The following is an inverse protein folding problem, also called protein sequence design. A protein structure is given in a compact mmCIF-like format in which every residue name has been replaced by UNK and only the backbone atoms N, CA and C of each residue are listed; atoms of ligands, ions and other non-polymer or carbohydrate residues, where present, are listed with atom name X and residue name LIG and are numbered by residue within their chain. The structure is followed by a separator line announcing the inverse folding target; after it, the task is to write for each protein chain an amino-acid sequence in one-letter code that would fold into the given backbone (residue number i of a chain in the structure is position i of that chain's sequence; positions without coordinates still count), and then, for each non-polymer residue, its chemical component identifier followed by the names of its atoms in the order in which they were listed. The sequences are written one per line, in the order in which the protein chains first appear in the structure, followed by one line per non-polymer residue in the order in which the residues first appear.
data_IF_251827288933
#
_entry.id   IF_251827288933
#
_cell.length_a   1.000
_cell.length_b   1.000
_cell.length_c   1.000
_cell.angle_alpha   90.00
_cell.angle_beta   90.00
_cell.angle_gamma   90.00
#
_symmetry.space_group_name_H-M   'P 1'
#
loop_
_entity.id
_entity.type
_entity.pdbx_description
1 polymer ?
#
# COMPACT_ATOMS: atom_id res chain seq x y z
N UNK A 1 -16.03 3.73 -10.33
CA UNK A 1 -15.84 4.95 -9.65
C UNK A 1 -16.54 5.61 -8.11
N UNK A 2 -16.68 4.53 -7.42
CA UNK A 2 -17.58 5.40 -6.30
C UNK A 2 -16.83 4.93 -4.44
N UNK A 3 -15.51 4.07 -4.73
CA UNK A 3 -14.98 3.52 -3.73
C UNK A 3 -13.75 3.83 -3.39
N UNK A 4 -12.68 5.08 -4.05
CA UNK A 4 -11.73 5.60 -4.04
C UNK A 4 -11.85 6.53 -2.79
N UNK A 5 -12.98 7.06 -2.66
CA UNK A 5 -13.49 7.72 -1.09
C UNK A 5 -12.67 7.54 0.43
N UNK A 6 -12.80 6.37 0.61
CA UNK A 6 -12.59 5.47 2.27
C UNK A 6 -11.32 5.07 2.40
N UNK A 7 -10.03 5.53 1.65
CA UNK A 7 -8.54 5.30 2.02
C UNK A 7 -8.06 6.60 2.54
N UNK A 8 -8.53 7.93 1.88
CA UNK A 8 -7.89 9.60 2.03
C UNK A 8 -8.30 10.12 3.54
N UNK A 9 -8.72 9.47 4.43
CA UNK A 9 -8.90 10.68 5.83
C UNK A 9 -8.12 10.23 6.78
N UNK A 10 -6.36 11.03 6.16
CA UNK A 10 -5.70 11.21 7.36
C UNK A 10 -5.11 12.67 6.71
N UNK A 11 -6.12 13.67 6.87
CA UNK A 11 -6.35 15.52 6.62
C UNK A 11 -5.84 15.55 8.16
N UNK A 12 -4.07 16.23 7.94
CA UNK A 12 -3.73 17.07 8.92
C UNK A 12 -3.55 18.16 8.89
N UNK A 13 -4.29 19.17 9.41
CA UNK A 13 -4.80 20.70 9.88
C UNK A 13 -2.87 20.73 10.40
N UNK A 14 -2.20 20.90 9.69
CA UNK A 14 -1.10 21.88 9.87
C UNK A 14 -1.35 23.56 10.00
N UNK A 15 -1.83 23.70 11.43
CA UNK A 15 -1.76 25.19 11.61
C UNK A 15 -0.74 25.89 11.37
N UNK A 16 -0.48 27.03 10.22
CA UNK A 16 0.51 27.79 10.24
C UNK A 16 0.58 28.58 11.54
N UNK A 17 1.87 28.74 12.57
CA UNK A 17 2.06 30.07 13.48
C UNK A 17 3.21 30.08 12.56
N UNK A 18 3.10 31.46 11.78
CA UNK A 18 4.09 32.26 11.77
C UNK A 18 4.56 32.83 13.24
N UNK A 19 5.43 32.91 13.44
CA UNK A 19 6.01 33.53 14.38
C UNK A 19 7.28 34.33 13.85
N UNK A 20 7.37 36.08 13.15
CA UNK A 20 8.55 36.53 13.39
C UNK A 20 9.63 36.60 14.19
N UNK A 21 10.51 36.40 14.01
CA UNK A 21 11.27 37.30 14.42
C UNK A 21 13.04 36.06 14.66
N UNK A 22 13.91 36.66 14.20
CA UNK A 22 15.80 36.31 13.87
C UNK A 22 15.67 35.96 12.49
N UNK A 23 16.76 36.49 11.76
CA UNK A 23 16.84 36.26 10.55
C UNK A 23 18.22 35.42 10.44
N UNK A 24 17.68 34.08 10.64
CA UNK A 24 18.53 32.77 10.37
C UNK A 24 18.98 32.65 8.78
N UNK A 25 20.37 32.16 9.00
CA UNK A 25 21.13 32.25 7.16
C UNK A 25 20.73 31.52 6.75
N UNK A 26 20.32 31.98 4.97
CA UNK A 26 19.75 31.76 4.20
C UNK A 26 19.95 30.12 4.24
N UNK A 27 19.71 29.30 3.78
CA UNK A 27 20.03 27.69 3.32
C UNK A 27 20.74 27.88 2.25
N UNK A 28 22.00 26.84 2.06
CA UNK A 28 22.42 26.52 0.89
C UNK A 28 21.23 26.18 0.07
N UNK A 29 21.38 26.56 -1.42
CA UNK A 29 20.04 26.20 -2.36
C UNK A 29 19.68 24.95 -2.57
N UNK A 30 20.11 23.95 -1.73
CA UNK A 30 20.14 22.38 -1.80
C UNK A 30 19.11 21.80 -0.47
N UNK A 31 18.86 22.48 0.40
CA UNK A 31 18.11 22.43 2.04
C UNK A 31 16.90 22.21 1.36
N UNK A 32 16.30 21.23 1.43
CA UNK A 32 14.75 20.97 1.16
C UNK A 32 13.86 21.14 2.53
N UNK A 33 14.55 20.79 3.89
CA UNK A 33 13.73 21.12 4.73
C UNK A 33 15.15 20.99 5.88
N UNK A 34 14.62 21.42 7.31
CA UNK A 34 15.33 21.13 8.42
C UNK A 34 14.25 20.42 9.64
N UNK A 35 14.85 19.36 9.52
CA UNK A 35 13.81 18.48 10.89
C UNK A 35 14.90 18.34 11.63
N UNK A 36 14.41 18.79 12.95
CA UNK A 36 15.00 18.75 14.26
C UNK A 36 16.55 19.50 14.09
N UNK A 37 17.02 21.18 13.34
CA UNK A 37 18.47 21.30 13.39
C UNK A 37 19.04 20.06 12.31
N UNK A 38 18.75 19.18 11.88
CA UNK A 38 19.53 18.60 10.46
C UNK A 38 19.05 19.07 9.30
N UNK A 39 19.68 19.78 8.05
CA UNK A 39 19.20 20.09 7.27
C UNK A 39 19.11 18.34 6.13
N UNK A 40 18.13 18.49 5.30
CA UNK A 40 17.20 17.37 4.34
C UNK A 40 17.85 17.98 3.06
N UNK A 41 18.31 17.30 2.20
CA UNK A 41 18.93 17.96 1.03
C UNK A 41 17.81 17.75 0.18
N UNK A 42 18.03 18.62 -1.23
CA UNK A 42 16.68 18.49 -2.23
C UNK A 42 17.24 17.05 -2.84
N UNK A 43 17.98 16.59 -2.76
CA UNK A 43 18.73 15.06 -3.40
C UNK A 43 17.69 13.84 -3.00
N UNK A 44 17.82 14.17 -1.75
CA UNK A 44 17.46 12.90 -0.92
C UNK A 44 15.75 12.73 -1.14
N UNK A 45 15.65 14.18 -0.70
CA UNK A 45 13.49 14.28 -0.93
C UNK A 45 13.10 14.23 -2.19
N UNK A 46 14.16 14.67 -3.36
CA UNK A 46 13.69 14.20 -4.94
C UNK A 46 13.79 12.21 -5.21
N UNK A 47 14.40 11.53 -4.41
CA UNK A 47 14.33 9.77 -3.98
C UNK A 47 12.97 9.64 -3.50
N UNK A 48 12.24 9.91 -2.79
CA UNK A 48 11.20 10.05 -2.04
C UNK A 48 10.18 10.46 -2.70
N UNK A 49 10.33 11.17 -3.61
CA UNK A 49 8.90 11.97 -5.02
C UNK A 49 9.04 10.96 -5.60
N UNK A 50 10.27 10.44 -6.36
CA UNK A 50 10.21 9.33 -7.17
C UNK A 50 9.55 7.88 -6.83
N UNK A 51 9.82 7.34 -6.13
CA UNK A 51 8.98 6.28 -5.11
C UNK A 51 7.68 6.86 -5.04
N UNK A 52 7.11 7.97 -4.52
CA UNK A 52 5.76 8.18 -4.40
C UNK A 52 4.83 8.98 -5.34
N UNK A 53 5.75 8.94 -6.89
CA UNK A 53 5.30 9.05 -8.48
C UNK A 53 5.18 7.40 -8.84
N UNK A 54 5.98 6.42 -8.68
CA UNK A 54 5.87 4.64 -9.14
C UNK A 54 4.56 4.72 -8.54
N UNK A 55 4.22 4.31 -6.89
CA UNK A 55 3.64 4.17 -6.32
C UNK A 55 2.15 4.75 -7.01
N UNK A 56 1.84 6.55 -7.20
CA UNK A 56 0.77 6.75 -7.53
C UNK A 56 0.57 6.26 -9.17
N UNK A 57 1.52 6.33 -9.82
CA UNK A 57 1.59 5.78 -11.41
C UNK A 57 0.95 4.07 -11.09
N UNK A 58 1.05 3.64 -10.27
CA UNK A 58 0.57 1.93 -9.97
C UNK A 58 -0.54 1.69 -9.82
N UNK A 59 -1.13 2.88 -8.49
CA UNK A 59 -2.74 3.00 -8.32
C UNK A 59 -3.69 3.38 -9.44
N UNK A 60 -3.57 4.37 -10.11
CA UNK A 60 -4.38 5.16 -11.07
C UNK A 60 -3.58 4.92 -12.47
N UNK A 61 -2.65 4.35 -13.51
CA UNK A 61 -2.07 5.31 -14.13
C UNK A 61 -1.91 6.44 -14.43
N UNK A 62 -1.70 6.97 -15.84
CA UNK A 62 -1.81 7.97 -16.32
C UNK A 62 -2.75 9.02 -15.81
N UNK A 63 -4.33 8.36 -15.83
CA UNK A 63 -5.16 9.14 -15.68
C UNK A 63 -5.36 9.67 -14.22
N UNK A 64 -4.73 9.31 -13.37
CA UNK A 64 -4.47 9.78 -12.19
C UNK A 64 -4.10 11.55 -11.66
N UNK A 65 -3.15 11.89 -12.75
CA UNK A 65 -2.45 12.98 -13.04
C UNK A 65 -3.80 13.85 -13.54
N UNK A 66 -4.53 13.89 -13.91
CA UNK A 66 -5.90 14.79 -13.92
C UNK A 66 -6.66 14.77 -13.47
N UNK A 67 -6.88 14.17 -12.22
CA UNK A 67 -7.48 14.11 -10.72
C UNK A 67 -7.52 14.88 -9.96
N UNK A 68 -8.70 15.40 -9.94
CA UNK A 68 -8.36 16.74 -8.76
C UNK A 68 -8.79 15.98 -7.30
N UNK A 69 -8.16 16.23 -6.15
CA UNK A 69 -8.21 15.18 -4.92
C UNK A 69 -8.67 16.75 -3.99
N UNK A 70 -10.05 16.71 -3.89
CA UNK A 70 -10.87 18.30 -3.44
C UNK A 70 -9.92 19.61 -3.14
N UNK A 71 -9.64 19.92 -4.31
CA UNK A 71 -8.44 21.25 -5.03
C UNK A 71 -7.90 21.40 -5.28
N UNK A 72 -6.88 20.10 -4.89
CA UNK A 72 -5.52 19.94 -4.97
C UNK A 72 -5.18 18.88 -6.41
N UNK A 73 -4.14 19.66 -6.72
CA UNK A 73 -3.25 18.81 -8.15
C UNK A 73 -3.16 16.84 -7.70
N UNK A 74 -2.96 16.51 -8.58
CA UNK A 74 -2.36 15.42 -8.31
C UNK A 74 -1.13 15.10 -7.79
N UNK A 75 -0.18 16.19 -8.35
CA UNK A 75 1.44 16.54 -8.07
C UNK A 75 1.72 17.00 -6.92
N UNK A 76 0.70 18.25 -6.79
CA UNK A 76 0.69 18.81 -4.92
C UNK A 76 1.02 17.70 -3.88
N UNK A 77 -0.56 16.76 -4.13
CA UNK A 77 -0.77 15.47 -3.23
C UNK A 77 0.60 14.82 -3.19
N UNK A 78 1.18 13.94 -4.10
CA UNK A 78 2.43 13.51 -4.60
C UNK A 78 3.71 13.71 -3.72
N UNK A 79 3.48 15.14 -4.15
CA UNK A 79 4.86 16.25 -3.75
C UNK A 79 4.50 16.25 -1.50
N UNK A 80 3.30 16.20 -1.18
CA UNK A 80 3.00 16.82 -0.35
C UNK A 80 3.42 14.98 0.35
N UNK A 81 2.93 13.85 0.06
CA UNK A 81 2.81 12.64 0.53
C UNK A 81 4.83 12.00 0.41
N UNK A 82 5.47 12.21 -0.53
CA UNK A 82 6.94 12.04 -0.50
C UNK A 82 7.49 12.97 0.45
N UNK A 83 7.24 13.93 1.05
CA UNK A 83 7.60 15.06 2.29
C UNK A 83 7.06 14.30 4.01
N UNK A 84 5.80 14.06 3.66
CA UNK A 84 5.10 13.71 4.81
C UNK A 84 5.77 11.83 4.73
N UNK A 85 6.33 11.09 3.87
CA UNK A 85 7.20 9.73 3.90
C UNK A 85 8.55 9.70 4.58
N UNK A 86 9.11 11.08 4.25
CA UNK A 86 10.48 11.02 4.53
C UNK A 86 10.52 12.22 6.07
N UNK A 87 9.82 12.51 6.26
CA UNK A 87 9.36 13.13 7.51
C UNK A 87 9.43 12.06 8.65
N UNK A 88 8.45 11.15 8.17
CA UNK A 88 8.25 9.64 9.73
C UNK A 88 9.45 8.86 9.37
N UNK A 89 10.07 8.83 8.36
CA UNK A 89 11.23 7.69 8.00
C UNK A 89 12.36 8.57 8.51
N UNK A 90 12.78 9.96 8.79
CA UNK A 90 13.54 11.02 9.50
C UNK A 90 13.49 10.72 11.18
N UNK A 91 11.68 11.18 11.28
CA UNK A 91 11.79 11.34 12.82
C UNK A 91 11.68 9.63 13.66
N UNK A 92 11.25 8.96 12.70
CA UNK A 92 11.36 7.33 13.62
C UNK A 92 12.78 6.92 13.33
N UNK A 93 13.63 7.23 12.73
CA UNK A 93 15.13 6.32 12.66
C UNK A 93 15.96 6.57 13.84
N UNK A 94 15.72 8.51 13.62
CA UNK A 94 16.56 9.00 14.81
C UNK A 94 15.81 8.46 16.30
N UNK A 95 14.96 7.67 16.88
CA UNK A 95 14.47 7.09 17.63
C UNK A 95 15.38 5.73 17.91
N UNK A 96 16.09 5.63 17.21
CA UNK A 96 16.67 4.20 17.04
C UNK A 96 17.24 3.95 18.45
N UNK A 97 18.39 4.30 18.92
CA UNK A 97 19.02 4.39 20.08
C UNK A 97 18.19 4.50 21.38
N UNK A 98 17.18 5.26 21.17
CA UNK A 98 16.08 5.40 22.22
C UNK A 98 15.46 4.22 22.52
N UNK A 99 15.23 3.07 21.28
CA UNK A 99 14.48 1.85 21.51
C UNK A 99 15.63 0.39 21.34
N UNK A 100 17.20 1.23 21.60
CA UNK A 100 18.28 -0.03 21.60
C UNK A 100 17.92 -0.62 20.44
N UNK A 101 17.61 -0.24 18.93
CA UNK A 101 17.81 -0.81 17.73
C UNK A 101 18.98 -0.49 16.91
N UNK A 102 19.77 -1.10 16.24
CA UNK A 102 20.44 -0.69 15.51
C UNK A 102 20.85 -1.47 14.12
N UNK A 103 21.31 -1.24 13.39
CA UNK A 103 21.57 -2.43 12.03
C UNK A 103 22.50 -3.13 12.56
N UNK A 104 22.80 -4.45 11.77
CA UNK A 104 24.04 -5.08 11.76
C UNK A 104 24.95 -4.86 10.37
N UNK A 105 26.05 -5.92 10.60
CA UNK A 105 26.98 -5.41 9.19
C UNK A 105 25.87 -6.03 7.83
N UNK A 106 25.17 -7.07 8.00
CA UNK A 106 24.10 -7.94 7.18
C UNK A 106 23.13 -6.84 6.54
N UNK A 107 22.52 -6.19 7.68
CA UNK A 107 21.82 -5.38 7.16
C UNK A 107 22.13 -4.50 6.64
N UNK A 108 23.35 -3.82 6.76
CA UNK A 108 24.08 -2.62 6.29
C UNK A 108 24.21 -2.86 4.76
N UNK A 109 24.67 -4.27 4.92
CA UNK A 109 25.47 -4.66 3.39
C UNK A 109 23.68 -4.73 2.47
N UNK A 110 23.25 -5.38 3.18
CA UNK A 110 21.95 -5.29 2.54
C UNK A 110 20.94 -4.43 1.77
N UNK A 111 21.05 -3.26 3.11
CA UNK A 111 20.92 -1.91 2.36
C UNK A 111 21.60 -1.31 1.22
N UNK A 112 22.96 -1.41 1.34
CA UNK A 112 23.54 -1.01 0.02
C UNK A 112 23.31 -1.97 -0.94
N UNK A 113 23.02 -2.99 -1.03
CA UNK A 113 22.51 -3.93 -2.45
C UNK A 113 21.29 -3.33 -3.18
N UNK A 114 20.21 -2.89 -1.74
CA UNK A 114 19.07 -2.78 -2.08
C UNK A 114 19.23 -1.48 -3.05
N UNK A 115 20.20 -0.48 -2.20
CA UNK A 115 20.41 1.11 -2.95
C UNK A 115 20.76 1.06 -4.13
N UNK A 116 22.09 -0.04 -4.67
CA UNK A 116 22.77 -0.62 -5.77
C UNK A 116 21.84 -0.72 -6.89
N UNK A 117 20.34 -1.82 -6.04
CA UNK A 117 19.52 -2.38 -6.89
C UNK A 117 18.16 -0.94 -7.60
N UNK A 118 18.45 -0.12 -6.89
CA UNK A 118 17.37 0.90 -6.65
C UNK A 118 17.94 2.42 -7.90
N UNK A 119 19.23 2.09 -7.83
CA UNK A 119 19.88 3.58 -8.62
C UNK A 119 19.86 2.93 -10.37
N UNK A 120 20.35 1.05 -9.87
CA UNK A 120 20.57 0.35 -11.15
C UNK A 120 19.11 0.61 -12.17
N UNK A 121 18.05 0.54 -11.96
CA UNK A 121 16.36 0.43 -12.11
C UNK A 121 16.00 1.87 -12.66
N UNK A 122 16.74 3.05 -12.48
CA UNK A 122 16.47 4.27 -12.73
C UNK A 122 16.88 4.23 -14.17
N UNK A 123 16.09 5.08 -15.11
CA UNK A 123 16.64 5.56 -16.17
C UNK A 123 17.60 6.79 -16.03
N UNK A 124 18.88 6.83 -16.83
CA UNK A 124 19.93 8.02 -16.79
C UNK A 124 19.49 9.55 -16.39
N UNK A 125 17.93 9.93 -16.99
CA UNK A 125 17.34 11.15 -17.16
C UNK A 125 16.75 11.16 -15.67
N UNK A 126 15.96 9.92 -15.27
CA UNK A 126 15.61 10.04 -13.23
C UNK A 126 16.94 10.14 -12.55
N UNK A 127 17.99 9.80 -12.87
CA UNK A 127 19.33 9.57 -11.95
C UNK A 127 20.27 11.14 -12.05
N UNK A 128 19.72 12.16 -13.41
CA UNK A 128 20.21 13.34 -13.14
C UNK A 128 19.21 13.87 -12.50
N UNK A 129 18.35 13.96 -12.73
CA UNK A 129 17.06 14.84 -11.66
C UNK A 129 16.84 14.82 -10.63
N UNK A 130 17.39 13.29 -9.78
CA UNK A 130 16.98 13.09 -8.91
C UNK A 130 19.03 13.29 -8.06
N UNK A 131 19.71 13.17 -8.54
CA UNK A 131 21.09 13.62 -8.58
C UNK A 131 21.63 13.24 -6.99
N UNK A 132 21.28 12.25 -6.73
CA UNK A 132 21.46 11.74 -5.50
C UNK A 132 22.66 11.09 -5.19
N UNK A 133 24.17 10.93 -4.33
CA UNK A 133 24.93 10.21 -4.55
C UNK A 133 24.63 8.58 -4.01
N UNK A 134 25.54 8.03 -4.37
CA UNK A 134 25.62 6.56 -3.85
C UNK A 134 25.50 6.09 -2.07
N UNK A 135 26.42 6.63 -1.60
CA UNK A 135 26.40 7.45 -0.33
C UNK A 135 25.34 7.69 0.48
N UNK A 136 24.45 8.94 -0.03
CA UNK A 136 23.16 9.35 0.55
C UNK A 136 21.93 8.08 0.39
N UNK A 137 21.65 7.43 -0.91
CA UNK A 137 21.15 6.53 -0.97
C UNK A 137 21.54 5.04 -0.17
N UNK A 138 22.51 4.93 0.48
CA UNK A 138 22.67 3.71 1.01
C UNK A 138 21.98 4.09 2.61
N UNK A 139 22.57 5.19 3.17
CA UNK A 139 21.54 6.06 4.28
C UNK A 139 20.50 6.20 4.86
N UNK A 140 19.57 6.65 3.22
CA UNK A 140 18.26 5.78 3.20
C UNK A 140 17.72 5.32 3.15
N UNK A 141 18.50 3.68 2.81
CA UNK A 141 18.15 2.47 2.84
C UNK A 141 18.21 1.92 4.00
N UNK A 142 19.59 2.46 4.82
CA UNK A 142 19.51 2.06 6.37
C UNK A 142 18.76 3.07 7.04
N UNK A 143 18.33 4.00 6.95
CA UNK A 143 16.85 4.48 7.72
C UNK A 143 15.52 4.43 7.40
N UNK A 144 15.36 3.64 6.29
CA UNK A 144 14.42 2.77 6.01
C UNK A 144 14.63 1.23 6.98
N UNK A 145 15.29 0.68 6.80
CA UNK A 145 15.79 -0.34 7.87
C UNK A 145 15.18 -0.09 9.33
N UNK A 146 15.76 1.18 9.68
CA UNK A 146 16.39 1.42 11.31
C UNK A 146 14.49 1.39 11.03
N UNK A 147 13.84 2.57 10.58
CA UNK A 147 12.20 2.29 10.76
C UNK A 147 11.28 1.58 10.58
N UNK A 148 11.81 1.02 10.16
CA UNK A 148 10.39 -0.61 10.26
C UNK A 148 11.08 -1.27 11.75
N UNK A 149 12.46 -1.17 12.04
CA UNK A 149 12.72 -2.42 13.19
C UNK A 149 12.35 -1.01 14.55
N UNK A 150 11.76 0.60 14.45
CA UNK A 150 11.77 1.21 15.31
C UNK A 150 10.24 0.68 14.97
N UNK A 151 9.68 1.32 14.49
CA UNK A 151 8.25 0.36 15.02
C UNK A 151 8.52 -1.23 15.31
N UNK A 152 8.72 -2.24 15.36
CA UNK A 152 9.10 -3.16 15.83
C UNK A 152 9.42 -3.44 16.84
N UNK A 153 9.98 -2.46 17.57
CA UNK A 153 10.65 -2.46 18.82
C UNK A 153 9.31 -1.54 19.65
N UNK A 154 8.83 -0.61 18.89
CA UNK A 154 7.91 0.37 20.01
C UNK A 154 6.28 -0.64 20.32
N UNK A 155 6.01 -1.27 19.14
CA UNK A 155 5.02 -2.19 19.56
C UNK A 155 5.15 -3.78 19.44
N UNK A 156 5.99 -3.83 19.69
CA UNK A 156 6.63 -5.70 20.06
C UNK A 156 6.38 -6.16 21.11
N UNK A 157 5.47 -5.22 22.44
CA UNK A 157 5.45 -5.96 23.59
C UNK A 157 3.26 -5.50 24.00
N UNK A 158 2.99 -4.40 22.59
CA UNK A 158 1.71 -4.53 22.89
C UNK A 158 0.70 -5.64 22.31
N UNK A 159 -0.33 -6.19 23.06
CA UNK A 159 -1.60 -6.92 22.85
C UNK A 159 -2.17 -6.09 23.53
N UNK A 160 -3.73 -6.40 22.60
CA UNK A 160 -5.07 -5.79 22.96
C UNK A 160 -5.34 -6.45 23.95
N UNK A 161 -6.30 -6.07 25.07
CA UNK A 161 -7.12 -6.24 25.98
C UNK A 161 -8.18 -7.69 25.64
N UNK A 162 -8.21 -8.41 26.21
CA UNK A 162 -9.35 -9.29 25.89
C UNK A 162 -10.70 -8.82 25.67
N UNK A 163 -10.81 -7.90 26.72
CA UNK A 163 -12.60 -6.59 27.00
C UNK A 163 -12.30 -6.45 25.71
N UNK A 164 -11.25 -5.69 25.19
CA UNK A 164 -11.51 -4.97 23.88
C UNK A 164 -11.67 -5.55 22.41
N UNK A 165 -10.96 -6.85 22.49
CA UNK A 165 -10.84 -7.70 21.08
C UNK A 165 -12.80 -8.67 21.02
N UNK A 166 -12.81 -8.39 22.64
CA UNK A 166 -14.23 -9.07 22.57
C UNK A 166 -15.24 -8.43 22.11
N UNK A 167 -15.25 -7.01 22.52
CA UNK A 167 -16.15 -5.86 22.11
C UNK A 167 -15.86 -5.49 20.23
N UNK A 168 -14.76 -5.94 19.97
CA UNK A 168 -14.53 -5.61 18.41
C UNK A 168 -15.21 -6.66 17.42
N UNK A 169 -15.17 -8.03 18.25
CA UNK A 169 -15.48 -9.34 17.54
C UNK A 169 -16.87 -9.28 17.59
N UNK A 170 -17.16 -8.83 18.63
CA UNK A 170 -19.11 -8.80 18.75
C UNK A 170 -19.54 -7.83 17.78
N UNK A 171 -18.81 -6.91 17.53
CA UNK A 171 -18.99 -5.76 16.81
C UNK A 171 -19.84 -6.30 15.54
N UNK A 172 -17.99 -6.87 14.78
CA UNK A 172 -17.91 -6.91 13.47
C UNK A 172 -18.02 -8.27 13.14
N UNK A 173 -18.50 -9.70 13.71
CA UNK A 173 -17.89 -10.95 13.84
C UNK A 173 -19.32 -11.55 12.51
N UNK A 174 -20.67 -10.18 12.42
CA UNK A 174 -21.32 -10.67 11.07
C UNK A 174 -20.55 -10.15 9.83
N UNK A 175 -20.24 -9.29 9.47
CA UNK A 175 -20.10 -8.76 8.32
C UNK A 175 -18.41 -9.44 8.00
N UNK A 176 -17.60 -9.76 9.20
CA UNK A 176 -16.45 -10.25 8.86
C UNK A 176 -16.19 -11.68 8.43
N UNK A 177 -17.75 -12.51 8.93
CA UNK A 177 -17.93 -13.68 8.86
C UNK A 177 -18.51 -14.17 7.07
N UNK A 178 -19.07 -13.08 6.61
CA UNK A 178 -19.12 -12.66 5.13
C UNK A 178 -17.91 -12.75 4.52
N UNK A 179 -16.89 -11.65 4.66
CA UNK A 179 -15.67 -11.57 4.03
C UNK A 179 -14.89 -12.80 3.93
N UNK A 180 -15.07 -13.36 5.06
CA UNK A 180 -13.77 -14.13 5.41
C UNK A 180 -14.41 -15.49 4.57
N UNK A 181 -15.85 -15.92 4.36
CA UNK A 181 -16.15 -16.69 3.70
C UNK A 181 -14.96 -17.40 2.69
N UNK A 182 -14.43 -18.87 2.68
CA UNK A 182 -13.59 -19.06 1.93
C UNK A 182 -14.20 -19.72 1.08
N UNK A 183 -13.29 -19.53 -0.46
CA UNK A 183 -14.12 -20.59 -1.81
C UNK A 183 -12.90 -20.70 -2.00
N UNK A 184 -13.23 -22.45 -2.70
CA UNK A 184 -12.27 -23.17 -3.81
C UNK A 184 -13.44 -22.81 -4.93
N UNK A 185 -12.80 -21.88 -5.94
CA UNK A 185 -13.48 -21.67 -7.41
C UNK A 185 -11.98 -22.70 -8.69
N UNK A 186 -12.84 -22.77 -9.35
CA UNK A 186 -12.06 -23.31 -11.03
C UNK A 186 -13.18 -21.82 -11.81
N UNK A 187 -12.20 -21.77 -12.82
CA UNK A 187 -12.47 -20.41 -13.70
C UNK A 187 -12.31 -20.87 -14.88
N UNK A 188 -12.99 -20.43 -15.82
CA UNK A 188 -12.16 -20.09 -17.67
C UNK A 188 -12.38 -18.77 -17.50
N UNK A 189 -11.02 -18.19 -18.02
CA UNK A 189 -11.17 -17.02 -18.36
C UNK A 189 -10.72 -16.61 -20.35
N UNK A 190 -11.51 -16.19 -20.69
CA UNK A 190 -11.79 -15.75 -22.62
C UNK A 190 -11.67 -14.15 -22.54
N UNK A 191 -11.00 -13.43 -23.17
CA UNK A 191 -10.57 -11.88 -23.91
C UNK A 191 -11.49 -11.56 -24.27
N UNK A 192 -12.61 -12.35 -25.10
CA UNK A 192 -13.82 -11.87 -25.89
C UNK A 192 -14.88 -12.09 -25.54
N UNK A 193 -15.81 -11.43 -25.57
CA UNK A 193 -16.98 -11.66 -24.88
C UNK A 193 -18.45 -12.85 -25.89
N UNK A 194 -17.68 -13.03 -27.08
CA UNK A 194 -18.50 -14.10 -27.91
C UNK A 194 -18.30 -14.94 -27.41
N UNK A 195 -16.86 -15.44 -27.10
CA UNK A 195 -16.70 -16.76 -26.86
C UNK A 195 -17.25 -17.00 -25.36
N UNK A 196 -17.08 -16.19 -23.81
CA UNK A 196 -17.70 -16.09 -23.03
C UNK A 196 -19.24 -16.46 -22.89
N UNK A 197 -19.81 -15.82 -24.11
CA UNK A 197 -21.22 -16.14 -24.25
C UNK A 197 -21.78 -17.44 -24.45
N UNK A 198 -20.74 -18.09 -25.73
CA UNK A 198 -20.70 -19.65 -26.25
C UNK A 198 -20.40 -20.52 -25.02
N UNK A 199 -19.48 -20.39 -24.19
CA UNK A 199 -19.41 -20.96 -23.00
C UNK A 199 -20.76 -20.98 -21.98
N UNK A 200 -20.92 -20.29 -22.04
CA UNK A 200 -22.22 -19.29 -20.61
C UNK A 200 -23.40 -20.66 -21.34
N UNK A 201 -23.68 -20.55 -22.75
CA UNK A 201 -25.04 -21.24 -23.10
C UNK A 201 -24.77 -22.70 -23.51
N UNK A 202 -23.22 -23.21 -23.53
CA UNK A 202 -22.89 -24.82 -23.33
C UNK A 202 -23.35 -25.89 -21.91
N UNK A 203 -22.92 -24.69 -21.07
CA UNK A 203 -23.02 -24.77 -19.56
C UNK A 203 -24.27 -25.10 -19.14
N UNK A 204 -25.54 -24.18 -19.69
CA UNK A 204 -26.68 -23.88 -19.25
C UNK A 204 -27.27 -24.98 -20.46
N UNK A 205 -26.75 -26.00 -21.22
CA UNK A 205 -27.41 -26.72 -22.13
C UNK A 205 -26.30 -28.41 -21.30
N UNK A 206 -25.77 -28.28 -20.35
CA UNK A 206 -25.49 -29.34 -19.43
C UNK A 206 -24.39 -29.75 -20.11
N UNK A 207 -23.02 -29.28 -20.26
CA UNK A 207 -22.03 -29.66 -20.82
C UNK A 207 -21.41 -29.42 -19.55
N UNK A 208 -19.98 -30.17 -19.39
CA UNK A 208 -19.33 -30.00 -18.01
C UNK A 208 -18.46 -29.09 -18.34
N UNK A 209 -18.02 -28.55 -17.08
CA UNK A 209 -17.69 -27.49 -16.82
C UNK A 209 -15.94 -28.07 -16.92
N UNK A 210 -15.79 -28.85 -16.50
CA UNK A 210 -14.14 -29.39 -16.53
C UNK A 210 -13.72 -29.81 -18.06
N UNK A 211 -14.87 -30.31 -18.88
CA UNK A 211 -14.52 -30.23 -20.49
C UNK A 211 -13.90 -28.76 -20.93
N UNK A 212 -15.19 -27.79 -20.53
CA UNK A 212 -14.83 -26.62 -21.34
C UNK A 212 -13.40 -26.12 -20.84
N UNK A 213 -13.38 -26.45 -19.43
CA UNK A 213 -12.16 -26.02 -18.87
C UNK A 213 -10.58 -26.44 -19.19
N UNK A 214 -11.01 -27.52 -20.01
CA UNK A 214 -9.71 -27.81 -20.75
C UNK A 214 -9.97 -27.71 -22.01
N UNK A 215 -11.34 -27.58 -22.60
CA UNK A 215 -10.76 -27.21 -23.99
C UNK A 215 -10.77 -25.36 -24.09
N UNK A 216 -10.81 -24.54 -22.76
CA UNK A 216 -10.30 -23.24 -22.98
C UNK A 216 -9.24 -22.92 -22.04
N UNK A 217 -7.85 -23.22 -22.21
CA UNK A 217 -6.96 -23.18 -21.62
C UNK A 217 -6.47 -21.57 -21.53
N UNK A 218 -6.37 -21.10 -20.06
CA UNK A 218 -6.41 -19.55 -20.60
C UNK A 218 -4.54 -19.45 -20.58
N UNK A 219 -4.58 -18.87 -21.24
CA UNK A 219 -2.87 -18.41 -21.98
C UNK A 219 -2.30 -17.28 -20.91
N UNK A 220 -2.96 -16.41 -19.57
CA UNK A 220 -2.32 -15.98 -18.55
C UNK A 220 -1.83 -16.57 -17.85
N UNK A 221 -0.84 -15.36 -16.73
CA UNK A 221 -0.43 -15.65 -15.39
C UNK A 221 -1.20 -16.17 -14.51
N UNK A 222 -2.26 -15.99 -14.84
CA UNK A 222 -3.37 -16.07 -13.64
C UNK A 222 -3.68 -17.81 -13.47
N UNK A 223 -3.97 -18.40 -14.23
CA UNK A 223 -4.50 -19.94 -14.68
C UNK A 223 -2.95 -21.02 -14.56
N UNK A 224 -2.30 -20.35 -13.58
CA UNK A 224 -0.63 -21.45 -13.16
C UNK A 224 -1.17 -22.44 -12.37
N UNK A 225 -2.03 -22.87 -11.80
CA UNK A 225 -3.08 -23.85 -11.09
C UNK A 225 -3.96 -24.46 -11.68
N UNK A 226 -4.43 -24.33 -12.99
CA UNK A 226 -5.07 -25.64 -13.51
C UNK A 226 -6.41 -24.75 -13.23
N UNK A 227 -6.51 -23.76 -13.29
CA UNK A 227 -8.10 -23.01 -13.13
C UNK A 227 -8.38 -23.08 -11.70
N UNK A 228 -7.65 -23.94 -10.71
CA UNK A 228 -8.63 -23.55 -9.12
C UNK A 228 -7.64 -22.61 -8.22
N UNK A 229 -8.50 -22.18 -7.76
CA UNK A 229 -7.91 -21.08 -6.51
C UNK A 229 -8.55 -21.21 -5.69
N UNK A 230 -8.02 -21.35 -4.32
CA UNK A 230 -8.94 -20.89 -2.96
C UNK A 230 -8.55 -19.76 -2.43
N UNK A 231 -9.62 -18.97 -2.15
CA UNK A 231 -9.44 -17.45 -1.67
C UNK A 231 -10.88 -17.14 -0.65
N UNK A 232 -10.82 -16.13 -0.71
CA UNK A 232 -11.85 -15.48 0.43
C UNK A 232 -12.56 -14.92 -0.51
N UNK A 233 -14.53 -14.26 0.21
CA UNK A 233 -15.26 -13.76 -0.51
C UNK A 233 -14.70 -11.94 -0.50
N UNK A 234 -13.81 -11.67 0.42
CA UNK A 234 -13.76 -10.09 -0.16
C UNK A 234 -13.06 -9.68 -0.98
N UNK A 235 -11.96 -10.88 -1.61
CA UNK A 235 -10.94 -10.76 -2.52
C UNK A 235 -11.72 -10.85 -3.95
N UNK A 236 -12.62 -11.93 -3.99
CA UNK A 236 -13.76 -11.99 -5.13
C UNK A 236 -14.61 -10.64 -5.37
N UNK A 237 -15.11 -10.13 -4.01
CA UNK A 237 -15.92 -9.13 -4.59
C UNK A 237 -14.85 -7.68 -4.71
N UNK A 238 -13.20 -7.72 -4.42
CA UNK A 238 -12.59 -6.53 -4.80
C UNK A 238 -12.06 -7.15 -6.13
N UNK A 239 -11.68 -8.43 -6.60
CA UNK A 239 -11.33 -8.83 -7.86
C UNK A 239 -12.24 -8.21 -9.06
N UNK A 240 -13.67 -8.86 -8.73
CA UNK A 240 -14.65 -8.47 -10.09
C UNK A 240 -15.96 -7.34 -9.87
N UNK A 241 -15.11 -6.87 -8.44
CA UNK A 241 -15.87 -5.21 -8.26
C UNK A 241 -17.51 -5.79 -7.61
N UNK A 242 -17.65 -6.49 -7.65
CA UNK A 242 -19.45 -6.52 -7.73
C UNK A 242 -19.02 -8.03 -5.60
N UNK A 243 -20.83 -7.67 -5.65
CA UNK A 243 -20.86 -8.87 -4.46
C UNK A 243 -20.78 -10.28 -4.68
N UNK A 244 -19.82 -11.18 -4.73
CA UNK A 244 -19.96 -12.51 -5.07
C UNK A 244 -20.84 -13.42 -3.45
N UNK A 245 -21.71 -14.23 -4.45
CA UNK A 245 -22.67 -14.97 -3.65
C UNK A 245 -23.12 -15.77 -4.14
N UNK A 246 -21.88 -16.67 -5.06
CA UNK A 246 -22.62 -17.79 -5.42
C UNK A 246 -22.15 -19.27 -3.86
N UNK A 247 -23.05 -20.21 -4.07
CA UNK A 247 -23.24 -21.29 -3.52
C UNK A 247 -22.16 -22.47 -4.09
N UNK A 248 -22.33 -23.53 -3.85
CA UNK A 248 -21.41 -24.68 -4.10
C UNK A 248 -22.03 -25.25 -5.30
N UNK A 249 -21.51 -25.72 -6.05
CA UNK A 249 -21.99 -26.47 -7.21
C UNK A 249 -22.36 -25.33 -8.21
N UNK A 250 -22.71 -23.92 -7.93
CA UNK A 250 -22.80 -22.96 -8.96
C UNK A 250 -21.75 -22.38 -9.60
N UNK A 251 -22.24 -21.80 -11.22
CA UNK A 251 -21.67 -21.38 -12.52
C UNK A 251 -22.12 -19.69 -12.29
N UNK A 252 -21.00 -18.85 -12.54
CA UNK A 252 -21.63 -17.69 -12.53
C UNK A 252 -22.14 -17.64 -14.16
N UNK A 253 -22.88 -16.41 -14.22
CA UNK A 253 -22.27 -15.86 -15.97
C UNK A 253 -20.79 -14.82 -16.24
N UNK A 254 -20.82 -14.73 -16.96
CA UNK A 254 -19.71 -14.57 -17.29
C UNK A 254 -19.68 -12.95 -17.31
N UNK A 255 -18.42 -12.60 -16.47
CA UNK A 255 -18.33 -11.71 -15.53
C UNK A 255 -17.29 -11.02 -16.49
N UNK A 256 -17.37 -9.69 -16.64
CA UNK A 256 -16.64 -8.82 -17.47
C UNK A 256 -15.37 -8.38 -16.14
N UNK A 257 -14.55 -8.15 -17.06
CA UNK A 257 -13.02 -7.33 -16.50
C UNK A 257 -12.56 -6.51 -17.28
N UNK A 258 -11.29 -5.66 -16.65
CA UNK A 258 -10.44 -4.81 -17.90
C UNK A 258 -9.73 -5.82 -18.88
N UNK A 259 -9.52 -6.79 -18.31
CA UNK A 259 -8.44 -8.17 -19.36
C UNK A 259 -9.67 -8.89 -19.83
N UNK A 260 -10.83 -8.98 -20.02
CA UNK A 260 -11.98 -10.36 -20.50
C UNK A 260 -12.56 -10.42 -19.64
N UNK A 261 -12.91 -12.07 -19.80
CA UNK A 261 -13.93 -12.68 -19.27
C UNK A 261 -13.77 -13.65 -18.75
N UNK A 262 -14.96 -13.48 -16.90
CA UNK A 262 -14.22 -15.25 -16.18
C UNK A 262 -15.40 -15.97 -15.93
N UNK A 263 -15.82 -17.15 -16.04
CA UNK A 263 -16.32 -17.65 -15.88
C UNK A 263 -16.22 -18.86 -14.48
N UNK A 264 -16.95 -18.33 -13.45
CA UNK A 264 -16.55 -18.91 -12.25
C UNK A 264 -17.38 -20.31 -11.93
N UNK A 265 -17.23 -21.83 -11.68
CA UNK A 265 -17.59 -22.38 -10.74
C UNK A 265 -17.08 -22.76 -9.39
N UNK A 266 -18.45 -22.62 -8.34
CA UNK A 266 -17.83 -22.69 -7.25
C UNK A 266 -17.56 -24.27 -6.47
N UNK A 267 -16.08 -24.65 -6.28
CA UNK A 267 -16.22 -26.62 -5.77
C UNK A 267 -16.49 -26.10 -4.51
N UNK A 268 -16.08 -25.68 -3.64
CA UNK A 268 -16.36 -25.26 -2.59
C UNK A 268 -16.69 -23.93 -1.73
N UNK A 269 -17.61 -24.08 -0.57
CA UNK A 269 -18.27 -22.60 0.25
C UNK A 269 -18.18 -23.12 1.61
N UNK A 270 -16.88 -22.50 2.76
CA UNK A 270 -16.53 -22.95 3.93
C UNK A 270 -16.68 -21.66 4.41
N UNK A 271 -18.07 -21.53 5.19
CA UNK A 271 -17.97 -20.21 6.57
C UNK A 271 -17.01 -20.61 7.48
N UNK A 272 -16.45 -19.59 8.17
CA UNK A 272 -15.56 -19.41 9.25
C UNK A 272 -16.94 -19.88 10.43
N UNK A 273 -16.54 -20.78 11.20
CA UNK A 273 -17.04 -20.71 12.87
C UNK A 273 -16.64 -19.73 13.64
N UNK A 274 -17.19 -19.53 15.09
CA UNK A 274 -16.52 -18.45 16.06
C UNK A 274 -15.53 -18.76 16.36
N UNK A 275 -14.92 -19.77 15.93
CA UNK A 275 -13.77 -19.90 16.86
C UNK A 275 -12.47 -19.77 15.53
N UNK A 276 -12.81 -19.90 14.42
CA UNK A 276 -11.78 -19.84 13.30
C UNK A 276 -11.85 -18.25 13.12
N UNK A 277 -12.86 -17.72 12.93
CA UNK A 277 -13.25 -16.09 12.81
C UNK A 277 -12.59 -15.32 13.99
N UNK A 278 -12.49 -15.56 14.94
CA UNK A 278 -11.96 -15.37 16.32
C UNK A 278 -10.14 -15.16 16.50
N UNK A 279 -9.73 -15.90 15.51
CA UNK A 279 -8.16 -16.29 14.96
C UNK A 279 -8.03 -15.18 14.02
N UNK A 280 -8.92 -15.45 13.04
CA UNK A 280 -8.21 -14.34 11.55
C UNK A 280 -8.29 -12.59 12.28
N UNK A 281 -9.48 -12.71 12.98
CA UNK A 281 -9.68 -11.16 13.25
C UNK A 281 -8.83 -10.40 14.54
N UNK A 282 -8.33 -12.11 15.39
CA UNK A 282 -7.40 -11.34 16.25
C UNK A 282 -6.11 -10.64 16.05
N UNK A 283 -5.38 -11.33 14.48
CA UNK A 283 -4.44 -10.77 14.26
C UNK A 283 -4.70 -9.73 13.75
N UNK A 284 -5.77 -9.72 12.80
CA UNK A 284 -5.87 -7.92 12.31
C UNK A 284 -6.22 -6.66 12.88
N UNK A 285 -6.91 -7.24 14.33
CA UNK A 285 -7.14 -6.39 15.02
C UNK A 285 -6.12 -5.72 15.83
N UNK A 286 -5.00 -7.21 16.44
CA UNK A 286 -3.70 -6.63 16.66
C UNK A 286 -2.90 -5.81 16.24
N UNK A 287 -2.77 -5.84 14.81
CA UNK A 287 -2.16 -5.28 13.56
C UNK A 287 -2.55 -4.13 13.40
N UNK A 288 -3.78 -3.89 13.60
CA UNK A 288 -4.24 -2.15 13.10
C UNK A 288 -4.12 -1.70 14.63
N UNK A 289 -4.13 -2.29 15.68
CA UNK A 289 -4.10 -1.69 17.03
C UNK A 289 -2.18 -1.17 17.22
N UNK A 290 -1.61 -2.41 16.45
CA UNK A 290 -0.23 -1.61 16.46
C UNK A 290 0.34 -0.59 15.81
N UNK A 291 -0.12 -0.61 14.97
CA UNK A 291 0.02 0.70 13.82
C UNK A 291 -0.59 1.60 14.53
N UNK A 292 -1.53 1.71 15.12
CA UNK A 292 -2.10 2.59 15.92
C UNK A 292 -1.21 3.42 17.08
N UNK A 293 -0.75 2.28 17.67
CA UNK A 293 0.06 2.67 18.90
C UNK A 293 1.05 3.17 18.04
N UNK A 294 1.89 2.84 17.00
CA UNK A 294 3.04 3.42 16.59
C UNK A 294 2.69 4.66 15.72
N UNK A 295 1.78 4.82 15.55
CA UNK A 295 1.13 6.14 15.04
C UNK A 295 0.52 7.58 15.69
N UNK A 296 0.15 6.96 16.91
CA UNK A 296 -0.02 8.05 18.19
C UNK A 296 1.46 8.37 18.90
N UNK A 297 2.60 7.11 18.87
CA UNK A 297 3.70 7.93 19.25
C UNK A 297 4.63 8.43 18.47
N UNK A 298 4.15 8.45 16.99
CA UNK A 298 4.96 9.02 16.14
C UNK A 298 4.62 11.10 15.81
N UNK A 299 3.21 10.65 15.85
CA UNK A 299 2.51 12.07 15.76
C UNK A 299 3.29 12.71 17.49
N UNK A 300 3.27 12.22 18.32
CA UNK A 300 3.88 12.92 19.91
C UNK A 300 5.26 13.41 19.33
N UNK A 301 6.07 12.60 18.77
CA UNK A 301 7.55 13.05 18.20
C UNK A 301 7.74 13.58 17.13
N UNK A 302 6.71 13.72 15.92
CA UNK A 302 6.95 14.88 15.19
C UNK A 302 6.19 16.25 15.67
N UNK A 303 5.54 16.46 17.08
CA UNK A 303 4.75 17.22 17.84
C UNK A 303 6.10 18.41 18.95
N UNK A 304 6.86 17.04 19.23
CA UNK A 304 7.99 17.85 20.25
C UNK A 304 8.96 18.47 19.13
N UNK A 305 9.41 18.61 17.85
CA UNK A 305 9.96 18.86 16.94
C UNK A 305 9.84 20.03 15.87
N UNK A 306 11.11 21.02 15.68
CA UNK A 306 10.80 21.82 15.03
C UNK A 306 11.00 21.24 13.38
N UNK A 307 10.51 21.44 12.59
CA UNK A 307 10.13 21.48 11.09
C UNK A 307 10.11 22.85 10.02
N UNK A 308 11.27 22.72 9.26
CA UNK A 308 11.16 23.99 8.61
C UNK A 308 11.40 23.44 7.15
N UNK A 309 10.14 24.13 6.53
CA UNK A 309 10.21 23.52 4.66
C UNK A 309 10.84 24.71 4.32
N UNK A 310 11.69 24.57 3.39
CA UNK A 310 12.09 25.49 2.64
C UNK A 310 11.41 25.92 1.06
N UNK A 311 10.18 26.92 1.23
CA UNK A 311 9.36 27.37 0.10
C UNK A 311 10.38 27.62 -1.07
N UNK A 312 11.72 28.49 -0.63
CA UNK A 312 12.31 28.76 -2.04
C UNK A 312 12.61 27.23 -2.62
N UNK A 313 13.31 26.22 -2.29
CA UNK A 313 13.87 24.98 -2.89
C UNK A 313 12.36 24.47 -3.06
N UNK A 314 11.06 24.23 -2.23
CA UNK A 314 10.09 23.35 -2.44
C UNK A 314 9.63 23.93 -4.00
N UNK A 315 9.17 25.19 -4.17
CA UNK A 315 8.27 25.49 -4.98
C UNK A 315 9.07 25.33 -6.72
N UNK A 316 10.50 25.30 -6.54
CA UNK A 316 11.21 24.58 -7.28
C UNK A 316 11.43 23.04 -8.27
N UNK A 317 10.74 22.70 -7.22
CA UNK A 317 10.91 21.10 -7.58
C UNK A 317 10.05 20.47 -7.96
N UNK A 318 10.39 20.14 -9.47
CA UNK A 318 9.87 19.62 -10.65
C UNK A 318 9.40 17.73 -10.16
N UNK A 319 8.57 17.55 -11.14
CA UNK A 319 8.19 16.14 -11.12
C UNK A 319 9.45 15.21 -11.68
N UNK A 320 9.02 13.69 -11.52
CA UNK A 320 10.17 13.15 -12.34
C UNK A 320 8.91 12.17 -13.12
N UNK A 321 9.64 12.50 -14.60
CA UNK A 321 8.90 11.59 -15.34
C UNK A 321 9.28 9.88 -15.62
#
# INVERSE_FOLDING_TARGET
MKNLKSIFVILFCLSLIALAGCSKPIPKGDTIATINGKAISKSEYMLYLYEATKDFNAIGGDDIWETDFDGQSAEDVVKERAFVTMLHIKVTSDKASKYQVSLSDEEKTSAKIDGDAELASMTEEQKNIISISDQDMYKIMEDTLLYKKVIEAVTKDYQPSEAEFHAYFEQNKESQRAAYTEYTISNIFVSDQQTAQQISQRLKEGEDFQTLLQEYPSDTQQNQNSGVMETYKNRLDSAFDMDFNLEQGQISEPISTAEGYFIIRVDKKSIPDDAQLKEIMRVEYTTAMKQKVFTDELNQWISDIEIERHEAVWNNVEMIP
#
